data_IF_849864344205
#
_entry.id   IF_849864344205
#
_cell.length_a   1.000
_cell.length_b   1.000
_cell.length_c   1.000
_cell.angle_alpha   90.00
_cell.angle_beta   90.00
_cell.angle_gamma   90.00
#
_symmetry.space_group_name_H-M   'P 1'
#
loop_
_entity.id
_entity.type
_entity.pdbx_description
1 polymer ?
#
# COMPACT_ATOMS: atom_id res chain seq x y z
N UNK A 1 28.01 -9.49 6.13
CA UNK A 1 28.43 -7.65 5.79
C UNK A 1 27.46 -7.63 4.02
N UNK A 2 26.64 -6.72 4.21
CA UNK A 2 25.77 -6.29 3.25
C UNK A 2 26.38 -6.23 1.89
N UNK A 3 27.40 -4.89 2.17
CA UNK A 3 28.44 -4.59 1.16
C UNK A 3 29.49 -5.21 0.77
N UNK A 4 29.21 -6.47 0.86
CA UNK A 4 30.49 -7.46 0.53
C UNK A 4 29.75 -8.07 -0.57
N UNK A 5 30.23 -6.96 -2.07
CA UNK A 5 29.49 -7.77 -3.26
C UNK A 5 30.39 -8.90 -3.66
N UNK A 6 31.38 -9.66 -3.48
CA UNK A 6 31.87 -10.87 -3.70
C UNK A 6 31.04 -12.14 -3.33
N UNK A 7 30.49 -12.05 -2.11
CA UNK A 7 30.00 -12.48 -0.97
C UNK A 7 28.69 -12.51 -1.75
N UNK A 8 27.83 -11.66 -2.36
CA UNK A 8 26.44 -11.53 -2.27
C UNK A 8 26.46 -12.10 -4.00
N UNK A 9 27.25 -12.01 -4.89
CA UNK A 9 27.51 -12.96 -6.00
C UNK A 9 27.69 -13.99 -6.14
N UNK A 10 28.36 -14.58 -5.31
CA UNK A 10 28.60 -15.99 -4.84
C UNK A 10 27.26 -16.53 -4.23
N UNK A 11 26.55 -15.97 -3.36
CA UNK A 11 25.13 -16.39 -2.99
C UNK A 11 24.41 -16.61 -4.10
N UNK A 12 24.51 -15.47 -4.74
CA UNK A 12 23.20 -15.30 -6.18
C UNK A 12 23.86 -16.76 -6.99
N UNK A 13 24.89 -17.30 -7.19
CA UNK A 13 24.88 -17.76 -8.04
C UNK A 13 24.87 -19.35 -7.83
N UNK A 14 24.97 -19.53 -6.30
CA UNK A 14 24.46 -20.83 -5.78
C UNK A 14 23.37 -20.96 -5.45
N UNK A 15 22.38 -19.51 -5.07
CA UNK A 15 20.77 -19.52 -5.58
C UNK A 15 20.31 -20.12 -6.88
N UNK A 16 20.90 -19.70 -7.84
CA UNK A 16 20.53 -19.53 -8.93
C UNK A 16 20.78 -21.57 -9.19
N UNK A 17 21.87 -21.96 -9.24
CA UNK A 17 21.74 -23.42 -9.03
C UNK A 17 20.72 -24.24 -8.01
N UNK A 18 20.66 -23.97 -7.05
CA UNK A 18 19.78 -24.48 -6.72
C UNK A 18 18.03 -24.33 -7.34
N UNK A 19 17.76 -23.05 -7.38
CA UNK A 19 16.50 -23.19 -8.34
C UNK A 19 16.04 -24.15 -9.70
N UNK A 20 17.61 -24.26 -10.52
CA UNK A 20 17.82 -24.93 -11.66
C UNK A 20 17.28 -26.48 -11.27
N UNK A 21 17.92 -27.33 -9.86
CA UNK A 21 17.48 -27.69 -9.39
C UNK A 21 16.17 -28.51 -9.10
N UNK A 22 15.26 -27.31 -8.67
CA UNK A 22 14.36 -27.67 -7.37
C UNK A 22 12.94 -28.05 -8.34
N UNK A 23 12.51 -29.10 -8.28
CA UNK A 23 11.45 -29.54 -8.83
C UNK A 23 10.24 -28.68 -8.33
N UNK A 24 9.79 -28.14 -7.32
CA UNK A 24 9.04 -27.45 -7.10
C UNK A 24 8.91 -26.23 -7.53
N UNK A 25 7.75 -25.50 -8.21
CA UNK A 25 7.84 -23.91 -8.96
C UNK A 25 7.58 -23.34 -8.19
N UNK A 26 6.97 -23.44 -6.83
CA UNK A 26 7.49 -22.47 -5.33
C UNK A 26 8.94 -22.16 -5.03
N UNK A 27 9.70 -23.58 -4.74
CA UNK A 27 10.92 -23.39 -4.60
C UNK A 27 12.07 -23.03 -5.61
N UNK A 28 11.58 -23.54 -6.95
CA UNK A 28 12.38 -22.29 -7.88
C UNK A 28 12.45 -20.98 -8.17
N UNK A 29 11.21 -20.57 -8.12
CA UNK A 29 11.05 -19.05 -8.17
C UNK A 29 11.62 -18.45 -7.19
N UNK A 30 11.02 -18.88 -5.31
CA UNK A 30 11.71 -18.20 -4.56
C UNK A 30 13.55 -18.16 -4.70
N UNK A 31 13.99 -19.38 -5.07
CA UNK A 31 15.44 -19.55 -5.24
C UNK A 31 15.88 -18.59 -6.60
N UNK A 32 15.59 -18.27 -7.20
CA UNK A 32 15.77 -17.36 -8.78
C UNK A 32 15.40 -15.94 -8.26
N UNK A 33 14.62 -15.35 -7.41
CA UNK A 33 13.88 -14.51 -7.05
C UNK A 33 14.96 -14.08 -6.34
N UNK A 34 15.25 -14.80 -4.94
CA UNK A 34 16.79 -14.36 -4.18
C UNK A 34 17.85 -14.14 -5.04
N UNK A 35 18.13 -14.64 -6.05
CA UNK A 35 19.30 -14.80 -7.08
C UNK A 35 19.41 -13.22 -7.66
N UNK A 36 18.35 -12.98 -8.12
CA UNK A 36 18.19 -11.69 -8.87
C UNK A 36 18.04 -10.59 -8.12
N UNK A 37 17.54 -10.77 -6.80
CA UNK A 37 18.22 -9.48 -5.97
C UNK A 37 19.09 -9.35 -5.26
N UNK A 38 19.94 -10.50 -4.98
CA UNK A 38 21.40 -10.62 -4.59
C UNK A 38 21.99 -9.64 -5.35
N UNK A 39 21.69 -9.88 -6.76
CA UNK A 39 22.63 -8.84 -8.04
C UNK A 39 21.76 -7.47 -8.56
N UNK A 40 20.78 -7.33 -8.03
CA UNK A 40 20.09 -6.24 -8.38
C UNK A 40 19.62 -5.33 -7.70
N UNK A 41 19.56 -5.82 -6.65
CA UNK A 41 18.69 -5.50 -5.51
C UNK A 41 17.24 -5.12 -5.66
N UNK A 42 16.53 -4.60 -4.73
CA UNK A 42 14.88 -4.87 -4.45
C UNK A 42 14.18 -3.97 -5.16
N UNK A 43 15.18 -2.80 -5.55
CA UNK A 43 14.64 -1.66 -6.18
C UNK A 43 13.75 -1.84 -7.53
N UNK A 44 14.48 -3.29 -7.99
CA UNK A 44 14.11 -3.92 -9.46
C UNK A 44 12.53 -3.75 -9.66
N UNK A 45 11.68 -4.36 -8.91
CA UNK A 45 10.01 -4.87 -8.78
C UNK A 45 9.73 -3.28 -8.66
N UNK A 46 8.79 -3.20 -9.93
CA UNK A 46 7.99 -2.12 -10.26
C UNK A 46 7.19 -2.05 -8.19
N UNK A 47 7.37 -0.84 -8.04
CA UNK A 47 6.66 -0.55 -6.69
C UNK A 47 5.34 -1.16 -6.60
N UNK A 48 5.28 -2.07 -5.59
CA UNK A 48 4.43 -2.86 -4.56
C UNK A 48 3.44 -3.57 -5.76
N UNK A 49 3.07 -4.59 -5.14
CA UNK A 49 2.04 -5.57 -5.60
C UNK A 49 0.73 -4.41 -6.31
N UNK A 50 0.85 -3.83 -7.26
CA UNK A 50 -0.61 -3.32 -8.06
C UNK A 50 -1.57 -3.97 -8.04
N UNK A 51 -1.84 -4.13 -6.57
CA UNK A 51 -3.00 -4.86 -6.63
C UNK A 51 -4.36 -4.03 -7.16
N UNK A 52 -4.71 -5.19 -8.72
CA UNK A 52 -5.34 -4.41 -9.84
C UNK A 52 -6.03 -2.97 -10.01
N UNK A 53 -5.34 -2.87 -10.56
CA UNK A 53 -5.77 -1.72 -11.21
C UNK A 53 -6.34 -1.61 -12.43
N UNK A 54 -7.65 -2.88 -12.60
CA UNK A 54 -7.66 -3.15 -13.59
C UNK A 54 -9.52 -3.99 -13.08
N UNK A 55 -9.74 -4.84 -14.19
CA UNK A 55 -11.47 -5.51 -13.38
C UNK A 55 -11.46 -5.83 -11.99
N UNK A 56 -10.81 -6.22 -11.60
CA UNK A 56 -10.64 -6.85 -10.10
C UNK A 56 -11.09 -5.33 -8.97
N UNK A 57 -10.26 -4.40 -8.90
CA UNK A 57 -10.38 -3.00 -8.08
C UNK A 57 -12.23 -2.52 -8.80
N UNK A 58 -11.97 -2.39 -9.99
CA UNK A 58 -13.64 -2.29 -10.25
C UNK A 58 -14.88 -3.35 -9.52
N UNK A 59 -14.74 -4.26 -9.29
CA UNK A 59 -15.57 -5.02 -8.63
C UNK A 59 -15.60 -5.39 -6.56
N UNK A 60 -14.62 -4.90 -6.45
CA UNK A 60 -14.13 -4.42 -5.16
C UNK A 60 -15.28 -3.36 -4.16
N UNK A 61 -15.90 -4.15 -3.21
CA UNK A 61 -16.89 -3.29 -2.36
C UNK A 61 -15.87 -2.15 -1.66
N UNK A 62 -16.65 -1.19 -0.89
CA UNK A 62 -15.51 0.25 -0.31
C UNK A 62 -14.78 -0.62 0.82
N UNK A 63 -15.78 -1.07 1.61
CA UNK A 63 -15.28 -1.95 2.64
C UNK A 63 -13.72 -3.01 2.67
N UNK A 64 -14.17 -3.16 1.61
CA UNK A 64 -12.73 -4.18 1.07
C UNK A 64 -11.19 -3.41 0.71
N UNK A 65 -11.71 -2.27 0.31
CA UNK A 65 -11.10 -0.88 -0.21
C UNK A 65 -10.15 -0.17 1.04
N UNK A 66 -11.45 -0.24 2.15
CA UNK A 66 -10.88 0.38 3.28
C UNK A 66 -9.98 -0.60 4.15
N UNK A 67 -10.72 -1.99 4.08
CA UNK A 67 -9.51 -2.74 5.03
C UNK A 67 -8.36 -2.59 4.21
N UNK A 68 -8.23 -2.99 3.04
CA UNK A 68 -6.98 -2.83 2.21
C UNK A 68 -6.03 -1.87 2.62
N UNK A 69 -6.72 -0.22 2.68
CA UNK A 69 -6.23 0.90 3.12
C UNK A 69 -5.47 0.99 4.27
N UNK A 70 -6.29 0.66 5.85
CA UNK A 70 -5.68 -0.23 6.61
C UNK A 70 -4.26 -1.08 6.67
N UNK A 71 -4.52 -2.05 6.25
CA UNK A 71 -3.35 -2.59 5.93
C UNK A 71 -2.16 -1.65 5.58
N UNK A 72 -2.16 -0.81 4.39
CA UNK A 72 -1.14 -0.02 4.05
C UNK A 72 -0.77 0.52 4.78
N UNK A 73 -1.20 1.35 5.74
CA UNK A 73 -1.43 1.94 7.12
C UNK A 73 0.02 1.86 7.68
N UNK A 74 1.17 2.72 7.53
CA UNK A 74 2.04 2.59 8.56
C UNK A 74 1.23 3.35 10.03
N UNK A 75 1.22 2.06 11.09
CA UNK A 75 0.59 2.65 12.42
C UNK A 75 1.83 3.62 13.05
N UNK A 76 2.70 3.61 12.69
CA UNK A 76 4.04 4.32 13.92
C UNK A 76 4.01 5.52 13.24
N UNK A 77 3.47 6.13 12.00
CA UNK A 77 3.66 7.06 11.52
C UNK A 77 2.15 8.16 12.26
N UNK A 78 1.41 7.48 12.32
CA UNK A 78 0.25 8.14 13.00
C UNK A 78 -0.01 7.68 14.54
N UNK A 79 0.69 7.14 15.41
CA UNK A 79 0.38 6.80 16.75
C UNK A 79 0.30 8.13 17.33
N UNK A 80 0.73 8.93 17.19
CA UNK A 80 0.66 10.14 18.21
C UNK A 80 -0.64 11.40 17.89
N UNK A 81 -1.58 10.91 16.90
CA UNK A 81 -2.76 11.87 15.72
C UNK A 81 -3.84 11.03 15.83
N UNK A 82 -5.02 11.76 15.91
CA UNK A 82 -6.14 10.99 15.87
C UNK A 82 -7.31 12.52 15.23
N UNK A 83 -7.52 11.81 14.66
CA UNK A 83 -8.57 12.76 13.34
C UNK A 83 -10.13 12.06 13.03
N UNK A 84 -10.62 12.51 12.28
CA UNK A 84 -11.95 12.38 11.55
C UNK A 84 -11.49 12.81 10.30
N UNK A 85 -12.26 11.61 9.35
CA UNK A 85 -12.32 12.34 7.64
C UNK A 85 -13.83 11.68 7.71
N UNK A 86 -14.70 12.65 7.33
CA UNK A 86 -16.00 12.10 5.90
C UNK A 86 -15.41 12.19 4.91
N UNK A 87 -15.29 10.54 3.88
CA UNK A 87 -15.22 10.01 3.00
C UNK A 87 -16.54 10.51 1.90
N UNK A 88 -16.62 10.98 1.05
CA UNK A 88 -17.88 11.10 0.34
C UNK A 88 -17.48 10.12 -1.00
N UNK A 89 -18.48 9.39 -1.19
CA UNK A 89 -18.03 8.37 -2.71
C UNK A 89 -19.13 8.63 -3.90
N UNK A 90 -18.80 8.84 -4.76
CA UNK A 90 -19.84 9.37 -5.90
C UNK A 90 -20.66 8.28 -6.37
N UNK A 91 -19.97 6.76 -5.92
CA UNK A 91 -20.57 5.37 -6.61
C UNK A 91 -20.54 4.67 -5.47
N UNK A 92 -20.90 4.85 -4.12
CA UNK A 92 -21.08 4.22 -3.02
C UNK A 92 -21.44 4.50 -1.45
N UNK A 93 -22.08 4.32 -0.69
CA UNK A 93 -22.11 4.97 0.56
C UNK A 93 -21.73 5.40 1.13
N UNK A 94 -21.42 6.88 1.81
CA UNK A 94 -20.24 7.66 2.47
C UNK A 94 -20.06 7.06 3.53
N UNK A 95 -18.61 7.22 4.24
CA UNK A 95 -18.10 6.90 5.57
C UNK A 95 -17.61 7.85 6.47
N UNK A 96 -17.84 8.04 7.47
CA UNK A 96 -16.88 8.22 8.54
C UNK A 96 -15.58 7.31 9.11
N UNK A 97 -14.42 8.21 8.55
CA UNK A 97 -13.49 7.13 8.79
C UNK A 97 -12.47 7.93 9.85
N UNK A 98 -12.02 7.02 10.88
CA UNK A 98 -11.68 7.65 12.28
C UNK A 98 -10.16 7.31 12.19
N UNK A 99 -9.31 7.95 12.61
CA UNK A 99 -7.51 7.31 12.56
C UNK A 99 -7.11 7.95 14.53
N UNK A 100 -7.33 6.81 14.45
CA UNK A 100 -6.73 6.60 16.36
C UNK A 100 -5.97 6.03 16.84
N UNK A 101 -4.55 6.32 17.80
CA UNK A 101 -3.77 5.62 17.67
C UNK A 101 -3.16 4.52 16.85
N UNK A 102 -2.73 5.42 15.49
CA UNK A 102 -2.40 4.39 14.51
C UNK A 102 -3.32 3.93 13.79
N UNK A 103 -4.46 3.78 13.96
CA UNK A 103 -5.68 2.67 13.34
C UNK A 103 -6.79 3.49 12.90
N UNK A 104 -6.91 2.52 11.85
CA UNK A 104 -7.99 3.26 11.10
C UNK A 104 -9.28 2.48 10.87
N UNK A 105 -9.94 3.03 11.45
CA UNK A 105 -11.76 2.64 11.84
C UNK A 105 -13.02 3.26 10.92
N UNK A 106 -13.66 2.45 10.66
CA UNK A 106 -14.43 3.51 9.65
C UNK A 106 -16.14 2.71 9.82
N UNK A 107 -17.29 4.00 9.20
CA UNK A 107 -18.25 3.72 10.01
C UNK A 107 -19.09 4.22 8.55
N UNK A 108 -19.69 2.84 7.68
CA UNK A 108 -20.92 3.37 7.16
C UNK A 108 -21.65 3.77 6.95
N UNK A 109 -22.26 4.82 6.02
CA UNK A 109 -23.33 5.78 6.24
C UNK A 109 -23.04 6.77 7.03
N UNK A 110 -22.14 7.23 7.82
CA UNK A 110 -22.10 8.42 9.19
C UNK A 110 -20.79 9.46 8.71
N UNK A 111 -20.99 10.37 9.07
CA UNK A 111 -20.83 11.49 8.92
C UNK A 111 -20.43 12.18 10.27
N UNK A 112 -19.27 12.76 10.38
CA UNK A 112 -18.99 13.66 10.94
C UNK A 112 -19.54 15.13 11.21
N UNK A 113 -19.96 15.83 12.13
CA UNK A 113 -19.92 17.52 11.59
C UNK A 113 -19.07 18.49 11.74
N UNK A 114 -18.32 18.02 12.51
CA UNK A 114 -16.79 18.47 12.73
C UNK A 114 -15.78 17.49 12.52
N UNK A 115 -15.85 17.22 11.25
CA UNK A 115 -14.47 16.62 10.69
C UNK A 115 -13.44 17.03 10.30
N UNK A 116 -12.29 16.90 10.71
CA UNK A 116 -10.70 17.46 10.22
C UNK A 116 -10.46 17.38 9.03
N UNK A 117 -11.38 16.49 7.91
CA UNK A 117 -11.14 16.67 6.75
C UNK A 117 -12.57 16.15 6.11
N UNK A 118 -12.73 16.65 4.76
CA UNK A 118 -13.82 15.92 3.89
C UNK A 118 -12.79 15.79 2.92
N UNK A 119 -12.75 14.36 2.28
CA UNK A 119 -12.21 13.90 0.91
C UNK A 119 -13.31 12.85 -0.09
N UNK A 120 -13.98 14.02 -1.30
CA UNK A 120 -14.32 13.20 -2.01
C UNK A 120 -13.89 12.44 -3.21
N UNK A 121 -14.70 11.61 -3.30
CA UNK A 121 -13.80 10.30 -4.64
C UNK A 121 -15.05 9.24 -4.85
N UNK A 122 -14.29 8.23 -5.63
CA UNK A 122 -14.92 7.42 -5.89
C UNK A 122 -14.55 6.02 -4.96
N UNK A 123 -15.21 5.21 -4.87
CA UNK A 123 -14.63 3.08 -4.33
C UNK A 123 -13.05 3.04 -4.84
N UNK A 124 -13.17 3.09 -6.17
CA UNK A 124 -11.54 3.40 -6.79
C UNK A 124 -10.81 4.51 -6.27
N UNK A 125 -11.14 5.57 -6.05
CA UNK A 125 -10.12 6.24 -5.27
C UNK A 125 -9.40 6.18 -3.27
N UNK A 126 -10.37 5.42 -3.18
CA UNK A 126 -9.74 4.60 -1.59
C UNK A 126 -8.28 4.35 -2.20
N UNK A 127 -8.34 3.19 -3.29
CA UNK A 127 -7.23 2.53 -3.86
C UNK A 127 -6.05 3.55 -4.56
N UNK A 128 -6.63 4.74 -4.30
CA UNK A 128 -5.84 5.74 -5.23
C UNK A 128 -5.03 5.98 -3.88
N UNK A 129 -5.78 6.30 -2.77
CA UNK A 129 -5.16 6.93 -1.44
C UNK A 129 -4.38 6.25 -0.91
N UNK A 130 -4.45 4.52 -0.94
CA UNK A 130 -4.14 3.90 0.00
C UNK A 130 -2.41 3.30 -0.67
N UNK A 131 -2.75 3.39 -1.80
CA UNK A 131 -1.33 3.26 -2.50
C UNK A 131 -0.47 4.92 -3.09
N UNK A 132 -1.00 5.84 -2.65
CA UNK A 132 -0.45 6.97 -2.22
C UNK A 132 -0.06 7.55 -3.96
N UNK A 133 -0.87 6.85 -4.83
CA UNK A 133 -1.01 6.98 -5.91
C UNK A 133 -1.06 8.54 -6.65
N UNK A 134 -0.35 9.67 -6.98
CA UNK A 134 -0.18 10.83 -7.52
C UNK A 134 -1.07 10.99 -8.52
N UNK A 135 -1.10 9.88 -9.78
CA UNK A 135 -1.61 10.11 -10.83
C UNK A 135 -3.23 9.83 -10.56
N UNK A 136 -3.08 8.41 -9.87
CA UNK A 136 -4.85 7.87 -9.32
C UNK A 136 -5.03 8.90 -8.36
N UNK A 137 -4.76 10.12 -7.64
CA UNK A 137 -4.99 10.60 -6.62
C UNK A 137 -5.25 12.13 -7.23
N UNK A 138 -4.68 12.22 -8.33
CA UNK A 138 -4.88 13.95 -9.58
C UNK A 138 -6.57 13.47 -10.15
N UNK A 139 -6.69 12.30 -10.73
CA UNK A 139 -7.86 11.81 -11.42
C UNK A 139 -9.14 11.36 -10.46
N UNK A 140 -8.97 10.98 -9.34
CA UNK A 140 -10.02 9.93 -8.63
C UNK A 140 -10.46 10.77 -7.85
N UNK A 141 -9.65 11.77 -6.77
CA UNK A 141 -9.91 12.45 -5.63
C UNK A 141 -10.52 13.98 -6.20
N UNK A 142 -11.73 14.22 -5.91
CA UNK A 142 -12.40 15.32 -6.70
C UNK A 142 -12.21 16.63 -5.95
N UNK A 143 -12.57 16.27 -4.53
CA UNK A 143 -11.91 17.48 -3.79
C UNK A 143 -11.44 17.15 -2.34
N UNK A 144 -10.40 17.55 -1.67
CA UNK A 144 -10.47 17.64 -0.35
C UNK A 144 -10.53 19.16 0.75
N UNK A 145 -11.09 18.73 1.82
CA UNK A 145 -11.44 20.17 2.25
C UNK A 145 -11.50 19.84 3.75
N UNK A 146 -10.55 21.18 5.05
CA UNK A 146 -9.93 21.15 6.35
C UNK A 146 -8.39 20.75 6.37
N UNK A 147 -8.00 20.00 7.29
CA UNK A 147 -6.45 20.54 7.01
C UNK A 147 -5.89 19.85 6.22
N UNK A 148 -5.38 20.20 5.93
CA UNK A 148 -4.09 19.92 4.86
C UNK A 148 -2.64 18.91 5.44
N UNK A 149 -2.55 19.66 6.07
CA UNK A 149 -1.70 19.14 7.18
C UNK A 149 -1.88 17.32 7.53
N UNK A 150 -2.74 17.26 8.37
CA UNK A 150 -3.28 15.78 8.07
C UNK A 150 -4.12 15.29 7.03
N UNK A 151 -3.81 15.59 5.97
CA UNK A 151 -3.98 15.13 4.42
C UNK A 151 -3.18 14.46 4.27
N UNK A 152 -1.56 15.60 4.19
CA UNK A 152 -0.48 14.90 3.90
C UNK A 152 0.06 13.69 4.96
N UNK A 153 -0.07 13.95 6.01
CA UNK A 153 0.21 13.03 7.14
C UNK A 153 -0.59 11.70 6.76
N UNK A 154 -1.57 11.55 6.13
CA UNK A 154 -2.44 10.22 6.19
C UNK A 154 -1.99 9.84 4.74
N UNK A 155 -1.68 10.81 3.90
CA UNK A 155 -0.58 10.15 2.35
C UNK A 155 0.50 9.60 2.96
N UNK A 156 1.53 10.16 3.52
CA UNK A 156 2.71 9.31 3.80
C UNK A 156 2.92 8.59 4.92
N UNK A 157 1.19 8.13 5.39
CA UNK A 157 1.70 6.97 6.56
C UNK A 157 1.37 5.96 5.29
N UNK A 158 0.79 6.00 4.18
CA UNK A 158 0.70 4.70 3.40
C UNK A 158 2.07 3.99 2.85
N UNK A 159 2.32 3.06 3.20
CA UNK A 159 3.39 1.74 2.88
C UNK A 159 2.82 1.72 1.47
N UNK A 160 4.19 1.09 1.21
CA UNK A 160 4.70 0.76 -0.63
C UNK A 160 4.82 -0.88 -0.03
N UNK A 161 4.04 -2.02 -0.40
CA UNK A 161 4.86 -3.46 0.36
C UNK A 161 6.08 -3.36 -0.99
N UNK A 162 6.84 -3.72 -0.53
CA UNK A 162 8.34 -4.64 -1.12
C UNK A 162 8.31 -6.19 -0.91
N UNK A 163 8.01 -6.62 -2.06
CA UNK A 163 8.26 -8.04 -1.38
C UNK A 163 9.42 -8.23 -1.71
N UNK A 164 10.38 -8.32 -0.36
CA UNK A 164 11.96 -8.98 -0.68
C UNK A 164 12.21 -10.69 -0.13
N UNK A 165 12.51 -11.07 -1.14
CA UNK A 165 12.72 -12.95 -0.39
C UNK A 165 13.86 -12.63 0.30
N UNK A 166 14.77 -11.68 0.33
CA UNK A 166 15.94 -11.41 0.67
C UNK A 166 16.08 -10.15 1.34
N UNK A 167 16.16 -10.13 3.25
CA UNK A 167 16.58 -8.91 3.90
C UNK A 167 17.97 -8.39 3.72
N UNK A 168 18.26 -7.28 3.10
CA UNK A 168 19.84 -7.21 2.81
C UNK A 168 20.34 -5.84 3.11
#
# INVERSE_FOLDING_TARGET
DPENMQARYLCADALEQLGYQAESGAWRNAYLVAAFELRNGTKFYPAGLKVGVGSTAQNMDAQTMLDYMGIMMDTDKLADKTFAVNLKLSDAEDYLLRIQNGVLLYYEGEQAENADLTISTSRVGILALANNNEEGLSRLVTSVEGDETLYRALLESMTQLSLSLIHI
#
